data_IF_944452281603
#
_entry.id   IF_944452281603
#
_cell.length_a   1.000
_cell.length_b   1.000
_cell.length_c   1.000
_cell.angle_alpha   90.00
_cell.angle_beta   90.00
_cell.angle_gamma   90.00
#
_symmetry.space_group_name_H-M   'P 1'
#
loop_
_entity.id
_entity.type
_entity.pdbx_description
1 polymer ?
#
# COMPACT_ATOMS: atom_id res chain seq x y z
N UNK A 1 45.18 -12.96 -20.05
CA UNK A 1 44.75 -11.71 -18.92
C UNK A 1 43.79 -11.11 -20.12
N UNK A 2 43.51 -10.48 -20.84
CA UNK A 2 43.05 -9.55 -21.25
C UNK A 2 41.29 -10.78 -21.56
N UNK A 3 41.39 -11.91 -22.05
CA UNK A 3 40.34 -13.12 -22.00
C UNK A 3 39.49 -12.91 -20.97
N UNK A 4 40.30 -13.31 -19.65
CA UNK A 4 39.89 -13.75 -18.17
C UNK A 4 39.19 -12.54 -17.60
N UNK A 5 39.68 -11.44 -18.02
CA UNK A 5 39.36 -10.07 -17.40
C UNK A 5 37.40 -9.90 -18.24
N UNK A 6 37.91 -10.48 -19.59
CA UNK A 6 36.41 -9.46 -20.18
C UNK A 6 35.49 -11.23 -19.68
N UNK A 7 35.68 -11.93 -19.21
CA UNK A 7 34.97 -13.39 -18.75
C UNK A 7 34.86 -12.83 -17.52
N UNK A 8 35.38 -12.32 -16.39
CA UNK A 8 34.93 -12.29 -15.01
C UNK A 8 33.29 -11.29 -15.48
N UNK A 9 33.95 -9.97 -16.12
CA UNK A 9 32.84 -8.90 -16.50
C UNK A 9 31.37 -9.86 -16.98
N UNK A 10 31.54 -10.92 -17.72
CA UNK A 10 30.17 -11.19 -18.21
C UNK A 10 29.91 -12.04 -17.56
N UNK A 11 30.68 -13.05 -16.48
CA UNK A 11 29.86 -13.37 -15.10
C UNK A 11 29.56 -12.76 -14.13
N UNK A 12 30.16 -11.46 -13.73
CA UNK A 12 29.49 -10.26 -12.80
C UNK A 12 28.33 -10.01 -13.45
N UNK A 13 28.01 -9.53 -14.95
CA UNK A 13 26.63 -9.05 -15.37
C UNK A 13 25.28 -10.34 -15.49
N UNK A 14 25.91 -11.39 -15.76
CA UNK A 14 25.20 -12.83 -15.17
C UNK A 14 24.76 -12.86 -14.41
N UNK A 15 25.30 -12.76 -12.89
CA UNK A 15 24.83 -12.81 -11.51
C UNK A 15 24.05 -11.29 -10.87
N UNK A 16 23.79 -10.39 -11.85
CA UNK A 16 23.05 -9.21 -11.19
C UNK A 16 21.57 -9.66 -11.47
N UNK A 17 20.81 -10.03 -10.32
CA UNK A 17 19.22 -10.23 -9.88
C UNK A 17 18.98 -8.77 -10.14
N UNK A 18 17.84 -8.37 -10.60
CA UNK A 18 17.12 -7.27 -11.15
C UNK A 18 16.04 -7.54 -9.16
N UNK A 19 16.78 -6.49 -8.51
CA UNK A 19 15.83 -5.82 -7.58
C UNK A 19 14.71 -4.76 -8.02
N UNK A 20 13.35 -5.35 -7.75
CA UNK A 20 12.35 -5.10 -8.26
C UNK A 20 12.06 -4.30 -6.40
N UNK A 21 12.79 -3.23 -6.43
CA UNK A 21 12.06 -2.08 -5.35
C UNK A 21 10.59 -1.71 -5.42
N UNK A 22 10.12 -1.59 -4.78
CA UNK A 22 8.36 -0.83 -4.94
C UNK A 22 9.15 0.58 -5.53
N UNK A 23 8.00 1.02 -6.16
CA UNK A 23 8.10 2.48 -6.93
C UNK A 23 7.60 3.48 -5.64
N UNK A 24 8.20 4.27 -5.21
CA UNK A 24 7.96 5.32 -4.27
C UNK A 24 6.90 6.50 -5.00
N UNK A 25 5.49 6.84 -4.43
CA UNK A 25 4.48 7.82 -5.05
C UNK A 25 5.43 8.99 -3.74
N UNK A 26 5.49 10.12 -4.70
CA UNK A 26 5.82 11.55 -3.77
C UNK A 26 4.46 12.19 -3.45
N UNK A 27 4.29 12.92 -2.45
CA UNK A 27 2.89 13.59 -2.29
C UNK A 27 3.20 14.93 -1.52
N UNK A 28 2.48 15.83 -1.30
CA UNK A 28 2.30 16.86 -0.72
C UNK A 28 1.51 17.24 0.76
N UNK A 29 0.97 15.94 0.93
CA UNK A 29 0.35 15.79 2.08
C UNK A 29 -1.16 16.22 2.37
N UNK A 30 -1.48 16.76 1.13
CA UNK A 30 -2.48 17.55 0.81
C UNK A 30 -4.14 16.55 1.04
N UNK A 31 -3.93 15.13 0.35
CA UNK A 31 -5.02 14.15 0.34
C UNK A 31 -5.69 13.72 1.90
N UNK A 32 -6.74 14.54 1.93
CA UNK A 32 -7.20 14.37 3.26
C UNK A 32 -8.80 14.53 3.34
N UNK A 33 -9.19 14.16 2.11
CA UNK A 33 -10.78 14.12 1.52
C UNK A 33 -10.56 13.30 0.18
N UNK A 34 -11.75 13.06 -0.30
CA UNK A 34 -12.25 12.32 -1.60
C UNK A 34 -12.10 12.98 -2.81
N UNK A 35 -12.14 14.54 -2.86
CA UNK A 35 -11.93 14.94 -3.91
C UNK A 35 -10.12 15.67 -3.99
N UNK A 36 -9.72 15.43 -2.94
CA UNK A 36 -8.03 15.29 -2.96
C UNK A 36 -7.53 14.28 -2.53
N UNK A 37 -8.20 13.28 -3.23
CA UNK A 37 -7.20 11.52 -2.92
C UNK A 37 -6.01 11.80 -3.93
N UNK A 38 -5.01 10.98 -3.29
CA UNK A 38 -4.10 10.54 -3.59
C UNK A 38 -4.05 9.35 -4.61
N UNK A 39 -3.91 10.18 -6.57
CA UNK A 39 -4.36 8.88 -7.33
C UNK A 39 -2.53 7.85 -7.47
N UNK A 40 -3.28 6.44 -6.95
CA UNK A 40 -2.09 5.59 -7.67
C UNK A 40 -2.75 5.04 -8.74
N UNK A 41 -1.49 5.24 -9.17
CA UNK A 41 -1.51 5.51 -11.11
C UNK A 41 -1.46 3.64 -11.25
N UNK A 42 -1.97 2.98 -12.38
CA UNK A 42 -1.82 1.63 -11.93
C UNK A 42 -1.74 0.53 -11.07
N UNK A 43 -2.91 0.38 -10.43
CA UNK A 43 -2.94 -0.71 -9.29
C UNK A 43 -2.78 -1.73 -8.95
N UNK A 44 -2.07 -2.21 -10.47
CA UNK A 44 -1.13 -4.08 -10.80
C UNK A 44 0.43 -3.41 -10.42
N UNK A 45 0.91 -2.27 -10.23
CA UNK A 45 2.75 -2.09 -9.89
C UNK A 45 2.35 -1.75 -8.42
N UNK A 46 3.13 -2.23 -7.97
CA UNK A 46 3.54 -2.34 -6.46
C UNK A 46 4.05 -0.75 -6.58
N UNK A 47 3.52 0.21 -5.50
CA UNK A 47 4.19 1.23 -5.07
C UNK A 47 4.06 1.48 -3.50
N UNK A 48 4.95 2.30 -3.24
CA UNK A 48 4.92 2.60 -1.45
C UNK A 48 4.90 4.15 -1.58
N UNK A 49 4.39 4.52 -0.36
CA UNK A 49 3.76 5.70 0.33
C UNK A 49 3.97 5.66 1.71
N UNK A 50 4.66 7.00 1.97
CA UNK A 50 4.81 7.36 3.57
C UNK A 50 4.25 8.13 4.12
N UNK A 51 3.57 8.17 5.15
CA UNK A 51 2.81 8.98 5.51
C UNK A 51 3.14 9.05 7.16
N UNK A 52 3.00 10.53 7.90
CA UNK A 52 2.29 10.89 8.71
C UNK A 52 0.67 10.81 9.06
N UNK A 53 0.22 10.10 10.14
CA UNK A 53 -0.93 9.92 10.42
C UNK A 53 -1.44 9.95 11.77
N UNK A 54 -2.33 10.90 12.25
CA UNK A 54 -2.77 10.99 13.60
C UNK A 54 -3.98 10.10 13.82
N UNK A 55 -3.88 10.22 15.17
CA UNK A 55 -5.07 8.87 15.47
C UNK A 55 -6.25 9.15 14.69
N UNK A 56 -6.93 10.59 14.77
CA UNK A 56 -7.69 11.06 14.22
C UNK A 56 -8.08 11.35 12.72
N UNK A 57 -6.72 11.30 12.23
CA UNK A 57 -6.61 11.37 10.60
C UNK A 57 -6.75 10.38 9.50
N UNK A 58 -7.42 10.41 8.38
CA UNK A 58 -7.28 10.04 7.57
C UNK A 58 -6.72 10.14 5.61
N UNK A 59 -6.24 9.00 5.19
CA UNK A 59 -5.55 9.81 4.26
C UNK A 59 -6.38 8.79 3.01
N UNK A 60 -6.44 9.92 1.79
CA UNK A 60 -7.16 8.76 1.00
C UNK A 60 -6.51 8.68 -0.35
N UNK A 61 -6.59 7.85 -0.84
CA UNK A 61 -5.97 7.29 -2.27
C UNK A 61 -7.19 7.21 -3.01
N UNK A 62 -6.94 7.13 -4.14
CA UNK A 62 -7.73 6.58 -5.65
C UNK A 62 -6.76 5.70 -6.46
N UNK A 63 -7.54 4.77 -6.99
CA UNK A 63 -6.74 4.39 -8.36
C UNK A 63 -8.05 3.55 -9.11
N UNK A 64 -7.94 3.38 -10.56
CA UNK A 64 -8.97 3.09 -11.21
C UNK A 64 -8.54 1.14 -11.15
N UNK A 65 -9.67 0.21 -11.25
CA UNK A 65 -9.88 -0.69 -11.02
C UNK A 65 -10.98 -1.53 -11.93
N UNK A 66 -10.42 -3.08 -12.72
CA UNK A 66 -11.46 -3.84 -13.20
C UNK A 66 -11.62 -4.89 -12.21
N UNK A 67 -12.91 -5.44 -12.26
CA UNK A 67 -13.58 -6.99 -11.81
C UNK A 67 -12.28 -7.85 -12.23
N UNK A 68 -12.42 -8.45 -11.01
CA UNK A 68 -11.56 -9.43 -10.77
C UNK A 68 -10.17 -9.11 -10.82
N UNK A 69 -9.57 -7.83 -10.89
CA UNK A 69 -7.95 -6.89 -10.38
C UNK A 69 -7.89 -8.27 -9.18
N UNK A 70 -6.63 -8.11 -9.00
CA UNK A 70 -6.15 -8.47 -7.71
C UNK A 70 -5.91 -7.38 -6.82
N UNK A 71 -6.18 -6.99 -5.78
CA UNK A 71 -5.62 -6.05 -4.84
C UNK A 71 -4.88 -6.53 -3.54
N UNK A 72 -3.68 -5.74 -3.56
CA UNK A 72 -3.35 -6.05 -2.21
C UNK A 72 -2.67 -4.59 -1.53
N UNK A 73 -2.45 -4.49 -0.13
CA UNK A 73 -2.21 -3.36 0.35
C UNK A 73 -1.53 -3.29 1.53
N UNK A 74 -0.76 -3.29 2.30
CA UNK A 74 -0.12 -3.47 3.24
C UNK A 74 0.00 -1.86 4.40
N UNK A 75 -0.07 -1.82 5.58
CA UNK A 75 0.70 -1.11 6.30
C UNK A 75 1.43 -1.55 7.02
N UNK A 76 3.26 -1.14 7.16
CA UNK A 76 3.73 -1.03 8.29
C UNK A 76 3.93 0.39 9.06
N UNK A 77 4.47 -0.06 10.39
CA UNK A 77 4.37 1.06 11.39
C UNK A 77 6.15 1.09 11.98
N UNK A 78 7.32 2.76 11.59
CA UNK A 78 8.33 2.23 11.70
C UNK A 78 8.35 2.02 13.26
N UNK A 79 9.22 1.15 13.95
CA UNK A 79 9.69 0.53 15.07
C UNK A 79 10.37 1.78 15.95
N UNK A 80 9.15 2.84 16.48
CA UNK A 80 9.59 4.04 17.40
C UNK A 80 8.78 3.90 18.71
N UNK A 81 9.29 4.04 20.07
CA UNK A 81 8.64 4.39 21.27
C UNK A 81 7.67 4.98 20.84
N UNK A 82 6.77 4.26 21.78
CA UNK A 82 4.97 5.22 21.83
C UNK A 82 4.27 4.55 20.71
N UNK A 83 4.54 4.45 19.42
CA UNK A 83 3.85 3.50 18.28
C UNK A 83 3.68 2.14 18.24
N UNK A 84 3.78 1.37 19.63
CA UNK A 84 3.91 -0.32 19.71
C UNK A 84 2.50 -0.72 19.18
N UNK A 85 1.60 0.36 19.73
CA UNK A 85 -0.07 -0.30 19.58
C UNK A 85 -0.89 0.65 18.74
N UNK A 86 0.38 1.50 17.89
CA UNK A 86 -0.39 2.46 16.80
C UNK A 86 -0.53 1.60 15.63
N UNK A 87 -1.94 1.45 15.03
CA UNK A 87 -2.50 0.56 14.12
C UNK A 87 -3.89 1.02 12.98
N UNK A 88 -3.25 2.15 12.07
CA UNK A 88 -4.35 2.88 11.25
C UNK A 88 -5.30 1.26 10.91
N UNK A 89 -6.61 1.74 10.66
CA UNK A 89 -7.62 0.85 9.58
C UNK A 89 -7.04 1.34 8.35
N UNK A 90 -7.26 -0.04 7.16
CA UNK A 90 -7.36 0.80 6.01
C UNK A 90 -8.99 0.05 5.53
N UNK A 91 -9.46 1.23 4.82
CA UNK A 91 -10.50 1.20 4.22
C UNK A 91 -10.47 1.14 3.20
N UNK A 92 -11.34 0.37 2.13
CA UNK A 92 -11.59 0.09 0.64
C UNK A 92 -12.82 0.82 0.83
N UNK A 93 -12.99 1.38 -0.46
CA UNK A 93 -13.97 2.16 -0.59
C UNK A 93 -14.46 1.51 -2.34
N UNK A 94 -15.83 1.16 -2.52
CA UNK A 94 -16.41 0.63 -3.70
C UNK A 94 -16.94 2.26 -4.46
N UNK A 95 -16.60 1.93 -6.00
CA UNK A 95 -17.27 3.15 -6.41
C UNK A 95 -18.96 3.20 -6.34
N UNK A 96 -19.76 2.08 -6.44
CA UNK A 96 -21.15 1.93 -6.08
C UNK A 96 -21.47 2.44 -4.55
N UNK A 97 -20.75 2.98 -3.87
CA UNK A 97 -21.19 3.96 -3.25
C UNK A 97 -21.23 4.81 -3.57
N UNK A 98 -20.71 5.75 -4.35
CA UNK A 98 -21.13 7.02 -5.06
C UNK A 98 -22.11 7.25 -6.02
N UNK A 99 -22.79 5.74 -6.50
CA UNK A 99 -23.67 5.17 -7.43
C UNK A 99 -25.23 5.20 -6.60
N UNK A 100 -25.87 6.37 -6.62
CA UNK A 100 -27.35 6.29 -5.89
C UNK A 100 -27.51 5.93 -4.52
N UNK A 101 -27.23 7.43 -3.66
CA UNK A 101 -27.18 7.42 -2.32
C UNK A 101 -29.27 7.16 -1.75
N UNK A 102 -29.96 6.82 -2.82
CA UNK A 102 -31.51 6.48 -1.83
C UNK A 102 -31.48 5.27 -1.27
N UNK A 103 -30.75 4.24 -1.85
CA UNK A 103 -30.77 3.45 -0.78
C UNK A 103 -29.41 2.93 0.22
N UNK A 104 -29.37 3.27 1.34
CA UNK A 104 -28.76 3.53 2.71
C UNK A 104 -28.33 2.05 3.01
N UNK A 105 -28.66 0.87 2.44
CA UNK A 105 -28.20 -0.78 2.81
C UNK A 105 -27.06 -0.69 1.48
N UNK A 106 -27.18 -0.45 0.36
CA UNK A 106 -26.26 -0.72 -0.35
C UNK A 106 -24.71 0.18 -0.12
N UNK A 107 -25.24 1.38 0.46
CA UNK A 107 -23.80 2.09 0.78
C UNK A 107 -23.02 1.43 2.31
N UNK A 108 -23.98 0.91 3.06
CA UNK A 108 -22.88 0.03 3.72
C UNK A 108 -22.28 -0.97 3.32
N UNK A 109 -22.82 -1.66 2.26
CA UNK A 109 -22.05 -2.58 1.71
C UNK A 109 -20.72 -2.35 0.62
N UNK A 110 -20.77 -0.98 0.74
CA UNK A 110 -19.72 -0.19 -0.47
C UNK A 110 -18.29 -0.01 0.20
N UNK A 111 -18.19 0.10 1.20
CA UNK A 111 -17.00 0.10 2.03
C UNK A 111 -16.61 -1.06 2.73
N UNK A 112 -15.68 -2.00 2.24
CA UNK A 112 -15.12 -2.88 3.67
C UNK A 112 -13.55 -2.27 4.33
N UNK A 113 -13.73 -2.68 6.25
CA UNK A 113 -12.86 -2.38 6.68
C UNK A 113 -12.11 -3.40 7.14
N UNK A 114 -10.60 -3.30 6.70
CA UNK A 114 -9.55 -4.06 7.78
C UNK A 114 -8.54 -3.55 8.95
N UNK A 115 -9.14 -3.76 10.12
CA UNK A 115 -8.79 -3.45 11.40
C UNK A 115 -7.21 -4.59 11.15
N UNK A 116 -6.69 -3.80 12.38
CA UNK A 116 -5.32 -4.76 12.56
C UNK A 116 -6.16 -6.02 13.84
N UNK A 117 -5.57 -7.26 13.50
CA UNK A 117 -6.10 -8.03 14.77
C UNK A 117 -5.15 -9.02 14.92
N UNK A 118 -3.90 -8.44 14.57
CA UNK A 118 -2.70 -9.49 15.37
C UNK A 118 -2.34 -8.95 16.83
N UNK A 119 -1.22 -9.39 17.45
CA UNK A 119 -0.70 -8.88 18.82
C UNK A 119 -0.11 -7.58 18.91
N UNK A 120 0.19 -6.86 19.92
CA UNK A 120 0.81 -5.94 20.40
C UNK A 120 2.16 -6.01 21.18
N UNK A 121 3.37 -5.51 20.48
CA UNK A 121 3.84 -4.80 19.17
C UNK A 121 3.74 -6.30 18.48
N UNK A 122 3.71 -5.59 17.33
CA UNK A 122 3.56 -6.45 16.21
C UNK A 122 4.38 -7.00 15.58
N UNK A 123 4.48 -8.27 14.28
CA UNK A 123 5.90 -8.88 14.41
C UNK A 123 6.75 -7.96 13.28
N UNK A 124 7.67 -8.12 13.62
CA UNK A 124 9.16 -7.46 12.93
C UNK A 124 9.62 -7.27 11.67
N UNK A 125 9.45 -6.37 11.20
CA UNK A 125 10.06 -6.73 9.46
C UNK A 125 11.30 -5.55 9.69
N UNK A 126 12.36 -5.54 8.98
CA UNK A 126 13.68 -5.09 8.52
C UNK A 126 13.90 -4.65 7.02
N UNK A 127 13.58 -3.35 6.77
CA UNK A 127 14.18 -2.92 5.33
C UNK A 127 15.33 -2.47 5.11
N UNK A 128 15.88 -3.08 4.03
CA UNK A 128 17.67 -2.62 4.30
C UNK A 128 17.79 -1.08 3.15
N UNK A 129 16.56 -1.05 2.12
CA UNK A 129 17.12 0.58 1.53
C UNK A 129 17.27 1.86 2.94
N UNK A 130 15.69 1.92 3.23
CA UNK A 130 15.85 2.81 4.69
C UNK A 130 16.48 2.43 5.79
N UNK A 131 16.78 1.20 6.21
CA UNK A 131 17.98 0.74 7.07
C UNK A 131 16.84 0.89 8.20
N UNK A 132 15.55 0.69 8.25
CA UNK A 132 14.59 0.59 9.65
C UNK A 132 13.80 -0.21 9.91
N UNK A 133 13.71 -0.61 10.82
CA UNK A 133 13.15 -1.80 11.58
C UNK A 133 11.45 -0.86 11.61
N UNK A 134 10.20 -1.77 10.85
CA UNK A 134 9.37 -1.66 11.21
C UNK A 134 8.73 -2.57 11.91
N UNK A 135 7.43 -2.85 12.21
CA UNK A 135 5.86 -3.28 12.94
C UNK A 135 4.93 -3.57 11.59
N UNK A 136 5.12 -4.85 11.11
CA UNK A 136 3.58 -4.96 10.45
C UNK A 136 2.74 -5.13 11.13
N UNK A 137 1.71 -4.23 10.25
CA UNK A 137 -0.01 -4.21 10.76
C UNK A 137 -0.61 -4.54 9.76
N UNK A 138 -1.38 -4.22 8.65
CA UNK A 138 -2.31 -4.82 8.35
C UNK A 138 -2.02 -5.33 7.16
N UNK A 139 -2.12 -6.82 5.96
CA UNK A 139 -2.10 -6.92 5.08
C UNK A 139 -3.54 -7.34 4.77
N UNK A 140 -4.15 -6.92 3.20
CA UNK A 140 -5.32 -6.92 2.94
C UNK A 140 -4.72 -7.57 1.56
N UNK A 141 -5.35 -8.75 1.45
CA UNK A 141 -5.67 -9.73 0.04
C UNK A 141 -6.78 -10.09 -0.64
N UNK A 142 -7.58 -8.99 -1.34
CA UNK A 142 -8.58 -9.27 -2.23
C UNK A 142 -9.26 -9.27 -3.44
N UNK A 143 -10.17 -9.41 -3.81
CA UNK A 143 -10.45 -9.41 -5.36
C UNK A 143 -11.08 -8.18 -5.95
N UNK A 144 -11.12 -7.43 -6.89
CA UNK A 144 -11.68 -5.92 -7.23
C UNK A 144 -13.54 -6.25 -7.73
N UNK A 145 -14.78 -6.00 -6.82
CA UNK A 145 -15.74 -7.06 -7.38
C UNK A 145 -16.63 -5.98 -8.45
N UNK A 146 -15.67 -4.60 -8.72
CA UNK A 146 -16.56 -4.38 -9.93
C UNK A 146 -15.62 -3.20 -10.38
N UNK A 147 -16.23 -2.91 -11.90
CA UNK A 147 -15.19 -1.71 -12.69
C UNK A 147 -15.62 -0.73 -11.91
N UNK A 148 -14.03 0.44 -11.93
CA UNK A 148 -14.36 1.77 -11.58
C UNK A 148 -13.58 2.23 -11.05
N UNK A 149 -13.51 3.61 -10.06
CA UNK A 149 -12.50 4.43 -9.23
C UNK A 149 -12.76 4.22 -7.80
N UNK A 150 -12.09 3.21 -6.93
CA UNK A 150 -11.80 3.08 -5.74
C UNK A 150 -11.08 4.02 -5.15
N UNK A 151 -11.60 3.68 -3.31
CA UNK A 151 -10.57 4.42 -2.65
C UNK A 151 -10.14 4.17 -1.21
#
# INVERSE_FOLDING_TARGET
MKKVFVLVIVLTFLISNPAYGHKLITHDDTHRSFDKALEIPDHKISWAIYENLGADEAKFYSFEAKKGDSFYASIVIPKINGLEEYSPTLVLVDPRLFEDTSNSLKSQQATEKFPYEGKYPGKEFYEPFGQVTYWERQEVRTEIPADGQYF
#
